data_IF_016655903645
#
_entry.id   IF_016655903645
#
_cell.length_a   1.000
_cell.length_b   1.000
_cell.length_c   1.000
_cell.angle_alpha   90.00
_cell.angle_beta   90.00
_cell.angle_gamma   90.00
#
_symmetry.space_group_name_H-M   'P 1'
#
loop_
_entity.id
_entity.type
_entity.pdbx_description
1 polymer ?
#
# COMPACT_ATOMS: atom_id res chain seq x y z
N UNK A 1 -27.60 29.42 -4.98
CA UNK A 1 -27.34 28.07 -6.68
C UNK A 1 -25.92 28.80 -6.98
N UNK A 2 -25.02 27.38 -7.17
CA UNK A 2 -23.94 27.69 -7.99
C UNK A 2 -24.03 27.87 -9.32
N UNK A 3 -23.22 28.64 -9.79
CA UNK A 3 -23.27 29.23 -11.45
C UNK A 3 -22.98 28.25 -11.70
N UNK A 4 -22.60 27.73 -13.30
CA UNK A 4 -21.90 26.38 -13.76
C UNK A 4 -20.73 27.36 -14.36
N UNK A 5 -19.74 26.86 -14.09
CA UNK A 5 -18.05 27.86 -14.76
C UNK A 5 -18.50 27.57 -16.74
N UNK A 6 -17.50 27.98 -17.53
CA UNK A 6 -17.62 28.07 -18.69
C UNK A 6 -17.35 26.33 -19.53
N UNK A 7 -17.87 26.09 -20.50
CA UNK A 7 -18.01 24.76 -21.23
C UNK A 7 -16.57 24.13 -21.00
N UNK A 8 -15.16 25.45 -21.53
CA UNK A 8 -14.02 24.97 -21.58
C UNK A 8 -13.68 24.52 -20.28
N UNK A 9 -13.89 25.84 -19.63
CA UNK A 9 -13.01 25.65 -17.90
C UNK A 9 -13.58 23.97 -17.26
N UNK A 10 -15.09 23.81 -17.66
CA UNK A 10 -15.61 22.06 -17.25
C UNK A 10 -14.62 21.36 -17.88
N UNK A 11 -14.53 21.38 -19.53
CA UNK A 11 -13.98 20.22 -20.43
C UNK A 11 -12.64 19.89 -19.56
N UNK A 12 -11.51 21.27 -19.15
CA UNK A 12 -10.37 20.74 -18.82
C UNK A 12 -10.64 20.31 -17.31
N UNK A 13 -11.62 20.41 -16.65
CA UNK A 13 -11.23 19.51 -15.15
C UNK A 13 -11.95 18.36 -15.65
N UNK A 14 -12.79 18.18 -16.37
CA UNK A 14 -13.30 16.81 -16.61
C UNK A 14 -12.05 15.91 -17.12
N UNK A 15 -10.99 16.35 -17.94
CA UNK A 15 -9.68 15.65 -18.46
C UNK A 15 -8.73 15.44 -17.50
N UNK A 16 -8.92 16.33 -16.67
CA UNK A 16 -7.70 16.66 -15.71
C UNK A 16 -8.17 15.51 -14.61
N UNK A 17 -9.39 15.40 -14.43
CA UNK A 17 -9.88 14.62 -13.80
C UNK A 17 -9.60 13.36 -13.72
N UNK A 18 -10.25 12.82 -15.22
CA UNK A 18 -9.42 11.69 -15.73
C UNK A 18 -8.05 10.99 -15.73
N UNK A 19 -7.27 11.64 -16.43
CA UNK A 19 -6.10 11.72 -16.19
C UNK A 19 -5.26 11.42 -14.51
N UNK A 20 -6.17 12.10 -13.69
CA UNK A 20 -5.83 11.82 -11.81
C UNK A 20 -6.17 10.33 -11.57
N UNK A 21 -7.16 9.91 -12.05
CA UNK A 21 -7.38 8.70 -11.96
C UNK A 21 -6.91 7.69 -12.34
N UNK A 22 -6.23 8.15 -13.95
CA UNK A 22 -5.64 7.04 -14.81
C UNK A 22 -4.51 7.02 -14.11
N UNK A 23 -3.57 8.06 -13.48
CA UNK A 23 -2.28 8.05 -12.75
C UNK A 23 -2.75 7.18 -11.87
N UNK A 24 -3.46 7.01 -10.44
CA UNK A 24 -3.53 6.42 -9.10
C UNK A 24 -3.59 5.04 -9.67
N UNK A 25 -4.44 4.59 -10.82
CA UNK A 25 -4.54 3.33 -11.19
C UNK A 25 -2.93 2.91 -11.95
N UNK A 26 -2.53 3.24 -12.45
CA UNK A 26 -0.99 3.05 -12.80
C UNK A 26 -0.03 3.17 -10.84
N UNK A 27 -0.78 4.01 -10.41
CA UNK A 27 0.32 4.16 -8.90
C UNK A 27 0.13 2.37 -8.57
N UNK A 28 -1.29 2.62 -8.02
CA UNK A 28 -1.80 1.12 -7.56
C UNK A 28 -1.10 0.12 -8.04
N UNK A 29 -0.94 -0.04 -9.09
CA UNK A 29 -0.40 -1.66 -10.32
C UNK A 29 0.87 -1.30 -9.82
N UNK A 30 2.12 -0.36 -9.88
CA UNK A 30 2.89 -0.59 -9.68
C UNK A 30 3.90 -0.56 -8.49
N UNK A 31 3.04 -0.39 -7.38
CA UNK A 31 3.34 -0.31 -6.00
C UNK A 31 3.05 -2.01 -5.67
N UNK A 32 1.87 -2.52 -6.24
CA UNK A 32 1.47 -4.09 -6.27
C UNK A 32 2.16 -5.10 -6.70
N UNK A 33 2.22 -4.85 -8.41
CA UNK A 33 3.60 -6.14 -8.82
C UNK A 33 5.05 -6.35 -8.02
N UNK A 34 5.44 -5.61 -7.43
CA UNK A 34 6.50 -5.66 -6.71
C UNK A 34 6.55 -6.43 -4.94
N UNK A 35 5.50 -5.45 -4.76
CA UNK A 35 4.99 -5.66 -2.83
C UNK A 35 4.61 -7.11 -2.94
N UNK A 36 3.71 -7.53 -3.64
CA UNK A 36 3.11 -8.95 -3.40
C UNK A 36 4.00 -10.13 -3.25
N UNK A 37 4.97 -9.97 -4.15
CA UNK A 37 6.38 -10.91 -4.56
C UNK A 37 7.40 -11.00 -3.62
N UNK A 38 7.36 -9.93 -2.71
CA UNK A 38 8.81 -9.73 -1.47
C UNK A 38 7.49 -10.26 -0.08
N UNK A 39 6.13 -9.95 -0.20
CA UNK A 39 5.36 -10.32 0.74
C UNK A 39 5.03 -11.80 0.76
N UNK A 40 4.67 -12.64 -0.21
CA UNK A 40 4.89 -13.88 -0.50
C UNK A 40 6.28 -14.58 0.44
N UNK A 41 6.90 -14.09 -0.39
CA UNK A 41 8.37 -14.61 -0.03
C UNK A 41 8.81 -14.68 2.06
N UNK A 42 8.41 -13.52 2.17
CA UNK A 42 8.39 -13.47 3.49
C UNK A 42 7.60 -13.86 4.58
N UNK A 43 6.02 -14.13 4.02
CA UNK A 43 5.46 -14.94 4.37
C UNK A 43 5.94 -16.44 4.85
N UNK A 44 6.13 -17.01 3.62
CA UNK A 44 6.55 -18.64 3.70
C UNK A 44 8.05 -18.48 4.28
N UNK A 45 8.89 -17.61 4.50
CA UNK A 45 9.79 -18.41 5.39
C UNK A 45 9.54 -17.93 6.87
N UNK A 46 8.57 -16.77 6.95
CA UNK A 46 8.08 -16.97 8.42
C UNK A 46 7.21 -18.17 8.57
N UNK A 47 6.23 -18.82 7.64
CA UNK A 47 6.20 -20.05 8.18
C UNK A 47 6.76 -21.41 8.54
N UNK A 48 7.94 -21.55 7.52
CA UNK A 48 9.11 -21.86 7.67
C UNK A 48 9.96 -22.22 9.23
N UNK A 49 9.86 -20.81 9.49
CA UNK A 49 10.28 -20.37 10.94
C UNK A 49 9.16 -21.27 11.90
N UNK A 50 8.19 -20.96 12.15
CA UNK A 50 7.05 -21.43 13.18
C UNK A 50 7.24 -23.21 13.20
N UNK A 51 7.27 -23.56 12.01
CA UNK A 51 7.52 -25.04 11.87
C UNK A 51 8.65 -25.48 12.29
N UNK A 52 10.23 -24.58 12.47
CA UNK A 52 11.51 -25.35 12.86
C UNK A 52 11.55 -25.15 14.40
N UNK A 53 12.94 -25.05 14.37
CA UNK A 53 13.45 -25.03 15.73
C UNK A 53 14.26 -23.76 16.14
N UNK A 54 14.09 -22.59 16.91
CA UNK A 54 14.45 -21.52 16.96
C UNK A 54 15.50 -21.50 15.83
N UNK A 55 15.52 -20.56 14.85
CA UNK A 55 16.43 -20.55 13.57
C UNK A 55 16.28 -18.50 13.71
N UNK A 56 17.84 -18.56 14.23
CA UNK A 56 18.37 -16.92 14.55
C UNK A 56 18.73 -16.48 13.09
N UNK A 57 19.28 -17.14 12.32
CA UNK A 57 19.49 -16.76 10.64
C UNK A 57 18.51 -16.58 9.92
N UNK A 58 17.56 -17.47 9.71
CA UNK A 58 16.10 -17.32 9.13
C UNK A 58 15.19 -15.76 9.98
N UNK A 59 15.46 -15.79 11.27
CA UNK A 59 14.80 -14.23 11.48
C UNK A 59 15.34 -13.31 10.83
N UNK A 60 16.92 -13.12 10.85
CA UNK A 60 17.63 -11.78 10.61
C UNK A 60 17.20 -11.99 8.83
N UNK A 61 16.94 -13.04 8.08
CA UNK A 61 16.37 -12.82 6.87
C UNK A 61 15.41 -12.51 6.52
N UNK A 62 14.22 -12.49 7.67
CA UNK A 62 12.83 -12.03 7.31
C UNK A 62 13.08 -10.97 7.92
N UNK A 63 13.66 -10.22 8.80
CA UNK A 63 14.19 -8.62 8.91
C UNK A 63 14.68 -8.01 7.94
N UNK A 64 15.28 -8.61 7.09
CA UNK A 64 16.07 -7.88 6.19
C UNK A 64 15.33 -7.53 5.04
N UNK A 65 14.09 -8.26 4.67
CA UNK A 65 12.98 -8.62 3.89
C UNK A 65 11.85 -7.63 4.08
N UNK A 66 11.67 -7.46 5.65
CA UNK A 66 10.71 -6.70 5.85
C UNK A 66 11.38 -5.28 5.46
N UNK A 67 12.48 -4.86 5.87
CA UNK A 67 13.21 -3.60 5.98
C UNK A 67 12.92 -2.86 4.67
N UNK A 68 13.09 -4.01 3.38
CA UNK A 68 13.09 -3.64 1.59
C UNK A 68 11.69 -3.32 1.78
N UNK A 69 10.75 -4.11 2.48
CA UNK A 69 9.00 -3.50 2.31
C UNK A 69 9.09 -2.03 2.89
N UNK A 70 9.44 -1.50 4.02
CA UNK A 70 9.28 -0.87 4.76
C UNK A 70 9.72 0.40 4.11
N UNK A 71 11.69 0.09 3.50
CA UNK A 71 11.42 1.22 2.46
C UNK A 71 10.99 1.40 1.19
N UNK A 72 9.95 0.67 0.57
CA UNK A 72 9.15 0.59 -0.64
C UNK A 72 8.43 1.19 0.33
N UNK A 73 7.50 1.51 0.87
CA UNK A 73 6.10 1.92 1.98
C UNK A 73 6.69 3.75 1.90
N UNK A 74 8.34 3.55 2.64
CA UNK A 74 8.20 4.81 2.90
C UNK A 74 9.26 6.03 1.59
N UNK A 75 9.26 5.52 0.70
CA UNK A 75 9.01 6.10 -0.80
C UNK A 75 7.61 6.15 -1.46
N UNK A 76 6.53 5.97 -1.17
CA UNK A 76 5.54 6.56 -1.43
C UNK A 76 5.20 7.97 -0.85
N UNK A 77 5.66 8.61 0.45
CA UNK A 77 6.04 9.90 0.52
C UNK A 77 5.89 10.67 -0.11
N UNK A 78 7.28 10.44 -1.46
CA UNK A 78 7.63 11.48 -2.13
C UNK A 78 6.87 11.31 -3.27
N UNK A 79 6.76 10.14 -3.59
CA UNK A 79 6.11 9.57 -5.11
C UNK A 79 4.95 9.56 -5.54
N UNK A 80 3.84 9.08 -4.89
CA UNK A 80 2.76 8.43 -4.55
C UNK A 80 1.66 9.09 -3.55
N UNK A 81 1.60 10.28 -2.98
CA UNK A 81 1.18 10.65 -1.98
C UNK A 81 -0.68 10.67 -2.14
N UNK A 82 -1.02 9.67 -3.10
CA UNK A 82 -2.52 9.27 -3.13
C UNK A 82 -2.89 8.44 -2.33
N UNK A 83 -1.66 7.31 -2.53
CA UNK A 83 -1.54 6.00 -2.16
C UNK A 83 -1.36 6.36 -0.41
N UNK A 84 -0.60 7.12 0.01
CA UNK A 84 -0.46 7.75 1.58
C UNK A 84 -1.35 8.08 2.20
N UNK A 85 -2.26 8.85 1.03
CA UNK A 85 -3.69 9.45 1.71
C UNK A 85 -4.67 8.01 1.85
N UNK A 86 -4.63 7.09 1.36
CA UNK A 86 -5.21 5.48 1.68
C UNK A 86 -4.90 5.00 3.11
N UNK A 87 -3.30 4.51 2.99
CA UNK A 87 -2.69 3.92 3.70
C UNK A 87 -2.74 4.77 4.78
N UNK A 88 -2.74 6.27 5.85
CA UNK A 88 -2.48 7.08 6.74
C UNK A 88 -2.95 6.52 7.89
N UNK A 89 -4.26 6.04 8.20
CA UNK A 89 -5.06 5.73 8.88
C UNK A 89 -4.39 4.43 9.44
N UNK A 90 -3.98 3.25 8.69
CA UNK A 90 -3.61 1.75 8.10
C UNK A 90 -1.63 2.29 9.49
N UNK A 91 -1.39 3.07 8.80
CA UNK A 91 0.72 3.45 9.29
C UNK A 91 0.12 3.98 10.81
N UNK A 92 -0.37 4.98 11.18
CA UNK A 92 -0.79 5.13 12.30
C UNK A 92 -0.95 4.15 13.25
N UNK A 93 -1.74 3.46 12.91
CA UNK A 93 -2.16 2.01 13.56
C UNK A 93 -1.42 1.30 14.26
N UNK A 94 -0.60 0.70 13.05
CA UNK A 94 0.60 -0.19 12.84
C UNK A 94 1.58 0.19 13.72
N UNK A 95 2.10 1.88 13.92
CA UNK A 95 2.85 2.36 14.40
C UNK A 95 2.89 2.14 16.16
N UNK A 96 0.96 2.53 16.70
CA UNK A 96 0.45 2.29 17.69
C UNK A 96 0.95 0.67 18.33
N UNK A 97 0.89 -0.05 17.47
CA UNK A 97 0.64 -1.51 17.79
C UNK A 97 2.44 -1.91 18.11
N UNK A 98 3.25 -1.28 17.26
CA UNK A 98 4.78 -1.72 17.08
C UNK A 98 4.81 -0.81 18.50
N UNK A 99 4.74 0.39 18.69
CA UNK A 99 5.28 0.99 20.28
C UNK A 99 4.96 -0.21 21.32
N UNK A 100 3.95 -0.75 21.76
CA UNK A 100 3.75 -1.71 22.18
C UNK A 100 4.54 -3.02 22.35
N UNK A 101 5.13 -3.65 21.62
CA UNK A 101 6.38 -4.51 21.34
C UNK A 101 7.17 -4.12 21.32
N UNK A 102 7.66 -2.66 21.42
CA UNK A 102 9.21 -2.11 21.84
C UNK A 102 9.61 -1.76 23.13
N UNK A 103 8.92 -1.79 23.88
CA UNK A 103 8.24 -1.17 25.57
C UNK A 103 8.63 -2.73 26.28
N UNK A 104 8.57 -3.88 25.56
CA UNK A 104 9.02 -4.80 25.81
C UNK A 104 10.28 -5.40 26.12
N UNK A 105 10.48 -5.78 27.88
CA UNK A 105 11.98 -5.83 28.08
C UNK A 105 12.37 -7.25 28.28
N UNK A 106 12.97 -7.88 26.96
CA UNK A 106 13.24 -9.27 27.10
C UNK A 106 14.76 -9.40 28.43
N UNK A 107 14.30 -10.76 28.68
CA UNK A 107 15.09 -11.01 30.01
C UNK A 107 16.21 -12.78 29.62
N UNK A 108 15.90 -13.30 28.76
CA UNK A 108 16.30 -14.28 28.71
C UNK A 108 16.31 -14.14 26.91
N UNK A 109 16.81 -15.37 26.31
CA UNK A 109 17.08 -15.66 24.74
C UNK A 109 15.51 -15.97 24.45
N UNK A 110 14.77 -16.61 25.28
CA UNK A 110 13.74 -17.26 24.49
C UNK A 110 12.54 -15.81 24.62
N UNK A 111 12.84 -14.72 25.52
CA UNK A 111 11.82 -13.52 25.35
C UNK A 111 12.38 -12.85 24.36
N UNK A 112 13.82 -12.76 23.82
CA UNK A 112 14.65 -11.97 22.86
C UNK A 112 13.70 -12.83 21.23
N UNK A 113 13.81 -14.11 21.29
CA UNK A 113 13.41 -15.06 19.90
C UNK A 113 11.52 -14.26 19.60
N UNK A 114 10.86 -14.58 21.13
CA UNK A 114 9.34 -14.34 21.51
C UNK A 114 8.94 -12.86 21.13
N UNK A 115 9.84 -11.92 21.18
CA UNK A 115 9.96 -10.32 20.83
C UNK A 115 9.91 -10.29 19.01
N UNK A 116 11.01 -11.08 18.86
CA UNK A 116 10.76 -11.36 17.50
C UNK A 116 9.79 -11.65 16.46
N UNK A 117 9.26 -12.37 17.20
CA UNK A 117 8.26 -13.14 16.57
C UNK A 117 6.95 -12.52 16.41
N UNK A 118 6.81 -11.87 17.63
CA UNK A 118 5.55 -10.84 17.86
C UNK A 118 6.13 -9.46 16.56
N UNK A 119 7.39 -9.06 16.06
CA UNK A 119 7.53 -8.07 15.80
C UNK A 119 6.91 -7.95 14.51
N UNK A 120 7.74 -9.62 13.83
CA UNK A 120 7.50 -10.32 12.60
C UNK A 120 6.18 -10.12 11.97
N UNK A 121 5.33 -10.61 13.04
CA UNK A 121 3.92 -10.97 12.38
C UNK A 121 3.14 -9.42 12.69
N UNK A 122 3.46 -8.63 13.41
CA UNK A 122 2.78 -7.46 13.16
C UNK A 122 3.02 -7.14 11.71
N UNK A 123 4.30 -7.12 11.30
CA UNK A 123 4.98 -6.29 9.87
C UNK A 123 3.85 -7.33 8.93
N UNK A 124 3.74 -8.24 9.39
CA UNK A 124 2.91 -9.03 8.40
C UNK A 124 1.89 -8.82 7.91
N UNK A 125 1.17 -8.93 8.83
CA UNK A 125 0.03 -8.01 9.50
C UNK A 125 -0.85 -6.92 8.88
N UNK A 126 0.43 -6.17 9.13
CA UNK A 126 0.20 -4.81 8.39
C UNK A 126 0.68 -5.02 6.77
N UNK A 127 1.61 -5.52 6.10
CA UNK A 127 1.44 -5.93 5.24
C UNK A 127 0.63 -6.39 3.98
N UNK A 128 -0.12 -7.00 5.02
CA UNK A 128 -1.43 -8.01 4.27
C UNK A 128 -2.46 -6.87 3.80
N UNK A 129 -2.85 -5.64 4.95
CA UNK A 129 -3.82 -4.89 4.67
C UNK A 129 -3.06 -4.05 3.66
N UNK A 130 -2.00 -3.65 3.66
CA UNK A 130 -1.57 -2.61 2.96
C UNK A 130 -1.75 -3.10 1.50
N UNK A 131 -1.60 -4.27 1.27
CA UNK A 131 -1.99 -4.84 -0.73
C UNK A 131 -3.27 -4.91 -0.37
N UNK A 132 -4.13 -5.14 0.60
CA UNK A 132 -5.68 -5.58 0.75
C UNK A 132 -6.41 -4.16 0.24
N UNK A 133 -5.54 -2.97 0.88
CA UNK A 133 -6.13 -1.77 0.70
C UNK A 133 -6.19 -1.34 -0.70
N UNK A 134 -4.84 -1.29 -0.87
CA UNK A 134 -4.14 -0.75 -2.33
C UNK A 134 -4.95 -0.99 -3.83
N UNK A 135 -5.13 -2.83 -3.40
CA UNK A 135 -6.34 -3.47 -4.15
C UNK A 135 -7.10 -3.06 -4.64
N UNK A 136 -7.82 -3.01 -3.40
CA UNK A 136 -9.70 -2.13 -3.04
C UNK A 136 -9.32 -0.87 -3.54
N UNK A 137 -8.69 -0.33 -3.77
CA UNK A 137 -8.43 1.21 -3.99
C UNK A 137 -8.42 1.19 -5.72
N UNK A 138 -7.48 0.17 -6.59
CA UNK A 138 -7.32 -0.05 -7.57
C UNK A 138 -8.74 -0.58 -8.45
N UNK A 139 -9.14 -1.39 -7.70
CA UNK A 139 -11.07 -1.48 -8.04
C UNK A 139 -12.04 -0.82 -8.33
N UNK A 140 -11.92 -0.01 -7.11
CA UNK A 140 -12.92 1.24 -7.34
C UNK A 140 -12.44 2.43 -8.19
N UNK A 141 -11.14 2.48 -8.26
CA UNK A 141 -10.82 3.45 -9.33
C UNK A 141 -11.40 3.26 -10.45
N UNK A 142 -11.05 1.82 -10.92
CA UNK A 142 -11.26 0.90 -12.43
C UNK A 142 -13.10 1.31 -12.58
N UNK A 143 -13.56 1.04 -11.15
CA UNK A 143 -14.78 0.68 -11.62
C UNK A 143 -15.23 2.43 -11.66
N UNK A 144 -14.87 3.10 -11.16
CA UNK A 144 -15.44 4.42 -10.92
C UNK A 144 -14.76 5.82 -12.28
N UNK A 145 -14.10 4.73 -12.96
CA UNK A 145 -13.58 5.64 -14.28
C UNK A 145 -14.40 5.58 -15.48
N UNK A 146 -15.79 4.56 -15.68
CA UNK A 146 -16.26 4.88 -17.10
C UNK A 146 -17.66 5.91 -17.07
N UNK A 147 -17.70 6.34 -15.73
CA UNK A 147 -18.62 7.77 -16.18
C UNK A 147 -17.55 9.08 -16.54
N UNK A 148 -16.26 9.17 -16.64
CA UNK A 148 -15.56 10.17 -16.79
C UNK A 148 -15.64 9.75 -18.25
N UNK A 149 -15.25 8.51 -18.15
CA UNK A 149 -14.82 8.05 -20.07
C UNK A 149 -16.06 8.74 -21.20
N UNK A 150 -17.38 8.03 -20.56
CA UNK A 150 -18.40 8.51 -21.19
C UNK A 150 -18.90 10.27 -21.28
N UNK A 151 -18.76 10.98 -20.31
CA UNK A 151 -18.56 11.99 -20.22
C UNK A 151 -17.91 12.87 -21.41
N UNK A 152 -16.45 12.13 -21.08
CA UNK A 152 -15.63 12.86 -22.68
C UNK A 152 -16.09 12.79 -23.85
N UNK A 153 -16.25 10.90 -24.00
CA UNK A 153 -17.00 11.01 -25.41
C UNK A 153 -17.96 12.04 -26.00
N UNK A 154 -19.16 12.06 -24.76
CA UNK A 154 -20.21 12.64 -25.14
C UNK A 154 -19.83 14.09 -25.68
N UNK A 155 -18.64 14.36 -25.16
CA UNK A 155 -18.06 15.87 -25.04
C UNK A 155 -17.29 16.20 -26.55
N UNK A 156 -16.86 15.06 -27.18
CA UNK A 156 -15.94 14.78 -27.99
C UNK A 156 -14.95 15.06 -28.21
N UNK A 157 -14.10 15.23 -26.33
CA UNK A 157 -12.94 15.12 -26.27
C UNK A 157 -12.12 13.64 -26.17
N UNK A 158 -12.10 12.56 -26.76
CA UNK A 158 -11.55 11.42 -26.97
C UNK A 158 -10.26 11.29 -27.45
N UNK A 159 -9.69 12.36 -28.15
CA UNK A 159 -8.46 12.25 -28.89
C UNK A 159 -7.42 12.80 -28.16
N UNK A 160 -8.09 13.30 -26.46
CA UNK A 160 -7.31 13.60 -25.24
C UNK A 160 -7.14 12.28 -24.22
N UNK A 161 -7.57 11.33 -24.65
CA UNK A 161 -7.62 9.87 -23.89
C UNK A 161 -6.48 8.90 -23.72
N UNK A 162 -5.48 9.81 -24.55
CA UNK A 162 -4.12 8.77 -24.69
C UNK A 162 -2.91 9.40 -23.88
#
# INVERSE_FOLDING_TARGET
KLEPLSLNKQNEFLLKAYYKVCKSIEHCRDFNDNFIKVYNKTKNSFINLQNSQKNEILIKEIIKDIDKIKTKIDKLYNNQKDLIQILGPLLTQFELNLARIYVLNPKTKEDVFNKNILWIKEHLEFMELVYGHIKAQKNALIKNILPLEEKIKERKLDKWME
#
